data_IF_521343827332
#
_entry.id   IF_521343827332
#
_cell.length_a   1.000
_cell.length_b   1.000
_cell.length_c   1.000
_cell.angle_alpha   90.00
_cell.angle_beta   90.00
_cell.angle_gamma   90.00
#
_symmetry.space_group_name_H-M   'P 1'
#
loop_
_entity.id
_entity.type
_entity.pdbx_description
1 polymer ?
#
# COMPACT_ATOMS: atom_id res chain seq x y z
N UNK A 1 -7.72 7.04 6.60
CA UNK A 1 -6.93 6.13 8.07
C UNK A 1 -8.09 6.09 8.72
N UNK A 2 -9.23 4.92 9.29
CA UNK A 2 -9.83 4.48 10.11
C UNK A 2 -9.33 4.35 11.47
N UNK A 3 -10.13 5.02 12.41
CA UNK A 3 -10.22 4.95 13.94
C UNK A 3 -11.27 4.08 14.55
N UNK A 4 -11.59 2.82 14.41
CA UNK A 4 -12.55 2.76 15.04
C UNK A 4 -12.25 2.79 16.76
N UNK A 5 -13.62 3.66 17.24
CA UNK A 5 -13.84 3.63 18.72
C UNK A 5 -13.98 2.41 19.06
N UNK A 6 -13.06 2.13 20.23
CA UNK A 6 -13.25 1.41 21.09
C UNK A 6 -12.91 1.68 22.55
N UNK A 7 -14.08 1.40 23.53
CA UNK A 7 -14.21 1.54 25.01
C UNK A 7 -13.93 3.04 25.16
N UNK A 8 -14.14 4.18 24.70
CA UNK A 8 -14.38 5.74 24.53
C UNK A 8 -13.31 6.46 24.39
N UNK A 9 -12.13 5.91 24.18
CA UNK A 9 -11.32 7.05 23.93
C UNK A 9 -10.87 6.78 22.56
N UNK A 10 -11.31 8.11 21.68
CA UNK A 10 -10.74 8.38 20.48
C UNK A 10 -9.74 9.44 20.14
N UNK A 11 -8.80 9.40 19.06
CA UNK A 11 -8.22 10.54 19.28
C UNK A 11 -8.10 11.73 18.49
N UNK A 12 -7.81 12.92 18.91
CA UNK A 12 -8.85 14.33 18.67
C UNK A 12 -7.75 14.36 16.92
N UNK A 13 -6.78 13.58 16.81
CA UNK A 13 -5.31 13.46 15.37
C UNK A 13 -5.47 12.26 14.75
N UNK A 14 -5.61 12.62 14.11
CA UNK A 14 -5.36 11.13 13.29
C UNK A 14 -3.76 10.16 13.35
N UNK A 15 -3.80 9.23 13.74
CA UNK A 15 -2.28 8.42 13.98
C UNK A 15 -1.74 8.47 12.65
N UNK A 16 -2.02 8.64 11.57
CA UNK A 16 -0.73 8.31 10.19
C UNK A 16 -0.65 9.70 10.04
N UNK A 17 -1.66 10.91 9.59
CA UNK A 17 -1.36 11.94 8.99
C UNK A 17 -1.57 13.70 9.96
N UNK A 18 -1.36 13.30 11.56
CA UNK A 18 -1.52 14.14 13.11
C UNK A 18 -2.40 15.08 12.44
N UNK A 19 -3.40 15.11 11.36
CA UNK A 19 -4.70 16.42 11.42
C UNK A 19 -5.74 16.20 12.13
N UNK A 20 -6.21 16.57 12.11
CA UNK A 20 -7.48 16.53 13.10
C UNK A 20 -8.77 15.68 13.01
N UNK A 21 -9.08 14.86 12.93
CA UNK A 21 -10.33 14.11 12.77
C UNK A 21 -11.40 15.06 12.93
N UNK A 22 -11.93 14.83 11.62
CA UNK A 22 -13.46 15.85 11.70
C UNK A 22 -14.56 15.36 11.23
N UNK A 23 -14.45 14.07 10.68
CA UNK A 23 -15.94 13.05 10.19
C UNK A 23 -16.18 12.01 11.19
N UNK A 24 -17.33 11.60 12.00
CA UNK A 24 -17.60 10.45 12.87
C UNK A 24 -18.69 10.05 11.85
N UNK A 25 -18.61 8.93 11.69
CA UNK A 25 -19.82 7.52 11.65
C UNK A 25 -20.24 7.11 13.12
N UNK A 26 -21.47 7.30 13.16
CA UNK A 26 -22.36 6.41 14.80
C UNK A 26 -23.14 5.53 13.68
N UNK A 27 -23.51 4.50 14.63
CA UNK A 27 -24.34 3.43 14.26
C UNK A 27 -23.94 2.50 13.05
N UNK A 28 -22.69 2.35 13.24
CA UNK A 28 -22.12 1.60 12.05
C UNK A 28 -22.37 -0.08 12.19
N UNK A 29 -22.86 -1.03 11.49
CA UNK A 29 -23.19 -2.15 11.55
C UNK A 29 -22.13 -3.03 10.94
N UNK A 30 -21.82 -4.06 11.74
CA UNK A 30 -20.82 -4.81 10.85
C UNK A 30 -21.47 -6.32 10.11
N UNK A 31 -21.66 -6.27 8.59
CA UNK A 31 -22.23 -7.23 8.10
C UNK A 31 -21.40 -8.71 8.57
N UNK A 32 -22.02 -9.58 8.59
CA UNK A 32 -21.33 -11.14 8.83
C UNK A 32 -21.56 -12.11 7.82
N UNK A 33 -22.54 -12.27 7.96
CA UNK A 33 -23.33 -13.61 6.97
C UNK A 33 -24.49 -12.86 6.43
N UNK A 34 -25.04 -12.95 5.28
CA UNK A 34 -26.13 -12.79 4.40
C UNK A 34 -26.69 -13.83 4.06
N UNK A 35 -28.22 -14.21 4.37
CA UNK A 35 -28.78 -14.78 3.19
C UNK A 35 -29.57 -14.75 2.32
N UNK A 36 -29.76 -15.02 0.95
CA UNK A 36 -30.41 -14.89 -0.07
C UNK A 36 -31.57 -15.84 -0.27
N UNK A 37 -32.75 -15.16 -0.30
CA UNK A 37 -34.39 -15.56 -0.29
C UNK A 37 -34.39 -15.94 -1.79
N UNK A 38 -34.89 -16.62 -2.60
CA UNK A 38 -35.07 -17.06 -4.10
C UNK A 38 -36.69 -16.27 -3.81
N UNK A 39 -36.31 -15.30 -4.95
CA UNK A 39 -38.24 -15.05 -5.35
C UNK A 39 -38.59 -15.10 -6.93
N UNK A 40 -39.29 -15.52 -7.24
CA UNK A 40 -40.10 -15.68 -8.83
C UNK A 40 -40.09 -14.66 -9.13
N UNK A 41 -40.44 -13.76 -8.76
CA UNK A 41 -40.97 -12.29 -9.25
C UNK A 41 -40.13 -11.12 -8.94
N UNK A 42 -39.13 -10.68 -10.34
CA UNK A 42 -38.90 -9.74 -10.14
C UNK A 42 -39.44 -8.28 -10.71
N UNK A 43 -40.32 -7.70 -10.35
CA UNK A 43 -41.02 -6.66 -11.20
C UNK A 43 -39.99 -5.38 -11.57
N UNK A 44 -40.49 -4.89 -12.81
CA UNK A 44 -40.10 -3.64 -13.53
C UNK A 44 -39.59 -2.72 -12.70
N UNK A 45 -40.20 -2.39 -11.39
CA UNK A 45 -39.39 -1.54 -10.49
C UNK A 45 -38.21 -1.52 -9.28
N UNK A 46 -37.94 -2.82 -9.37
CA UNK A 46 -36.86 -3.90 -8.68
C UNK A 46 -36.01 -3.59 -9.77
N UNK A 47 -36.27 -4.08 -11.04
CA UNK A 47 -34.92 -3.26 -11.66
C UNK A 47 -34.42 -2.38 -12.49
N UNK A 48 -34.99 -1.27 -12.02
CA UNK A 48 -35.11 0.06 -11.69
C UNK A 48 -33.91 0.61 -10.49
N UNK A 49 -34.84 -0.50 -9.27
CA UNK A 49 -34.14 -0.01 -7.85
C UNK A 49 -32.26 -0.34 -8.08
N UNK A 50 -32.14 -1.08 -8.90
CA UNK A 50 -30.83 -1.43 -9.12
C UNK A 50 -29.76 -0.46 -10.02
N UNK A 51 -30.12 0.35 -10.40
CA UNK A 51 -29.93 1.71 -10.88
C UNK A 51 -29.56 2.79 -10.26
N UNK A 52 -29.92 3.09 -8.51
CA UNK A 52 -29.62 4.13 -7.67
C UNK A 52 -28.12 4.00 -7.28
N UNK A 53 -27.27 2.94 -7.56
CA UNK A 53 -25.97 2.92 -6.69
C UNK A 53 -25.48 3.21 -5.46
N UNK A 54 -24.64 2.57 -4.93
CA UNK A 54 -24.44 2.77 -3.97
C UNK A 54 -23.32 4.13 -3.65
N UNK A 55 -23.30 4.80 -2.56
CA UNK A 55 -22.00 5.82 -2.34
C UNK A 55 -21.80 4.98 -0.92
N UNK A 56 -20.14 4.49 -1.63
CA UNK A 56 -19.26 3.43 -1.02
C UNK A 56 -18.50 4.18 -0.72
N UNK A 57 -17.96 4.14 0.77
CA UNK A 57 -16.40 5.05 1.35
C UNK A 57 -15.65 3.61 2.07
N UNK A 58 -14.14 3.82 1.08
CA UNK A 58 -13.43 2.89 1.40
C UNK A 58 -11.75 3.54 3.38
N UNK A 59 -12.20 2.58 3.70
CA UNK A 59 -11.23 3.07 4.91
C UNK A 59 -10.26 1.87 4.81
N UNK A 60 -9.15 2.27 5.59
CA UNK A 60 -7.95 1.53 6.00
C UNK A 60 -7.80 1.56 7.20
N UNK A 61 -6.65 0.88 7.97
CA UNK A 61 -5.88 0.88 8.84
C UNK A 61 -4.63 -0.42 8.52
N UNK A 62 -3.65 -0.15 9.56
CA UNK A 62 -2.64 -0.95 9.26
C UNK A 62 -2.57 -1.65 10.67
N UNK A 63 -2.29 -3.08 10.29
CA UNK A 63 -1.88 -3.93 11.35
C UNK A 63 -1.27 -2.99 12.70
N UNK A 64 -1.13 -3.93 14.03
CA UNK A 64 -0.59 -2.96 14.89
C UNK A 64 0.59 -4.32 15.46
N UNK A 65 1.17 -4.10 15.59
CA UNK A 65 1.95 -5.57 16.10
C UNK A 65 3.18 -4.42 17.22
N UNK A 66 3.10 -4.86 18.84
CA UNK A 66 3.71 -4.61 19.49
C UNK A 66 3.84 -3.09 19.81
N UNK A 67 2.45 -2.22 19.68
CA UNK A 67 2.14 -1.03 19.75
C UNK A 67 2.31 -0.18 18.55
N UNK A 68 2.93 -0.76 17.32
CA UNK A 68 3.20 0.22 16.08
C UNK A 68 2.32 -0.38 15.36
N UNK A 69 2.05 0.56 14.28
CA UNK A 69 1.94 -0.16 12.78
C UNK A 69 2.81 -0.81 11.89
N UNK A 70 2.23 -1.77 11.85
CA UNK A 70 3.42 -2.99 10.98
C UNK A 70 3.19 -2.17 9.75
N UNK A 71 3.78 -1.50 8.80
CA UNK A 71 4.38 -0.97 7.34
C UNK A 71 5.56 -1.07 7.30
N UNK A 72 5.94 -0.69 5.90
CA UNK A 72 7.05 -0.47 5.63
C UNK A 72 6.67 1.15 4.55
N UNK A 73 7.88 1.98 4.60
CA UNK A 73 7.70 3.29 4.00
C UNK A 73 8.92 3.43 3.11
N UNK A 74 8.68 3.30 1.67
CA UNK A 74 9.60 4.12 1.13
C UNK A 74 9.21 5.07 0.29
N UNK A 75 10.41 5.51 -0.24
CA UNK A 75 10.21 6.96 -1.16
C UNK A 75 11.06 6.62 -2.64
N UNK A 76 9.76 7.01 -3.54
CA UNK A 76 10.38 7.01 -5.05
C UNK A 76 11.10 8.15 -5.15
N UNK A 77 12.10 8.30 -5.87
CA UNK A 77 12.79 9.30 -6.44
C UNK A 77 13.33 9.38 -7.16
N UNK A 78 14.07 10.66 -8.10
CA UNK A 78 14.40 10.69 -9.31
C UNK A 78 15.59 11.90 -9.61
N UNK A 79 17.02 11.54 -9.26
CA UNK A 79 18.01 12.66 -8.68
C UNK A 79 18.12 13.39 -8.02
N UNK A 80 17.27 12.46 -6.84
CA UNK A 80 17.55 12.76 -5.10
C UNK A 80 16.22 14.09 -5.46
N UNK A 81 15.20 14.32 -5.72
CA UNK A 81 13.77 14.66 -5.92
C UNK A 81 12.85 13.48 -6.08
N UNK A 82 12.35 14.00 -4.82
CA UNK A 82 10.87 13.33 -4.39
C UNK A 82 9.72 13.52 -4.87
N UNK A 83 9.18 12.53 -5.83
CA UNK A 83 7.95 12.27 -6.53
C UNK A 83 7.12 11.60 -5.61
N UNK A 84 7.01 10.91 -5.30
CA UNK A 84 5.82 10.15 -3.93
C UNK A 84 6.62 8.99 -3.01
N UNK A 85 6.09 9.41 -1.85
CA UNK A 85 5.96 8.18 -0.88
C UNK A 85 5.26 6.71 -1.13
N UNK A 86 5.58 5.61 -0.76
CA UNK A 86 4.61 4.14 -0.72
C UNK A 86 5.11 4.01 0.82
N UNK A 87 3.82 3.40 0.88
CA UNK A 87 3.42 2.77 2.25
C UNK A 87 3.25 1.26 2.21
N UNK A 88 3.39 0.17 2.27
CA UNK A 88 3.65 -0.58 2.17
C UNK A 88 2.39 -1.36 3.16
N UNK A 89 1.49 -2.14 3.49
CA UNK A 89 0.99 -2.63 5.22
C UNK A 89 0.57 -4.25 4.71
N UNK A 90 1.25 -4.84 5.49
CA UNK A 90 1.01 -6.22 5.42
C UNK A 90 -0.50 -6.86 6.72
N UNK A 91 -1.87 -7.18 6.17
CA UNK A 91 -2.46 -7.55 6.59
C UNK A 91 -3.50 -6.30 7.22
N UNK A 92 -3.04 -5.57 6.91
CA UNK A 92 -3.98 -4.48 7.05
C UNK A 92 -5.64 -4.22 7.17
N UNK A 93 -6.08 -3.62 7.92
CA UNK A 93 -7.98 -4.19 7.95
C UNK A 93 -8.45 -2.59 6.81
N UNK A 94 -9.06 -3.14 6.07
CA UNK A 94 -10.45 -2.62 4.69
C UNK A 94 -11.32 -2.76 5.23
N UNK A 95 -12.03 -1.44 5.14
CA UNK A 95 -13.28 -0.83 5.56
C UNK A 95 -13.92 -0.92 4.28
N UNK A 96 -15.37 -1.39 3.76
CA UNK A 96 -16.18 -0.77 3.08
C UNK A 96 -17.52 -0.35 3.75
N UNK A 97 -17.71 1.00 3.49
CA UNK A 97 -18.84 1.47 4.81
C UNK A 97 -19.74 1.92 3.28
N UNK A 98 -20.79 1.59 3.26
CA UNK A 98 -22.02 1.70 2.86
C UNK A 98 -22.47 2.91 3.25
N UNK A 99 -23.15 4.34 2.76
CA UNK A 99 -22.92 5.44 3.32
C UNK A 99 -24.46 5.63 2.86
N UNK A 100 -25.43 4.69 2.14
CA UNK A 100 -26.57 4.73 1.25
C UNK A 100 -26.65 5.37 -0.06
N UNK A 101 -27.62 5.54 -0.91
CA UNK A 101 -27.76 5.49 -2.42
C UNK A 101 -26.96 7.03 -2.87
N UNK A 102 -26.97 6.74 -4.04
CA UNK A 102 -25.58 7.87 -4.74
C UNK A 102 -26.40 9.07 -4.92
N UNK A 103 -28.04 8.71 -5.46
CA UNK A 103 -28.55 9.58 -5.55
C UNK A 103 -29.64 9.99 -4.59
N UNK A 104 -29.70 9.68 -2.89
CA UNK A 104 -30.52 10.31 -1.84
C UNK A 104 -30.23 12.12 -2.54
N UNK A 105 -31.73 12.30 -2.04
CA UNK A 105 -32.07 14.02 -1.80
C UNK A 105 -31.49 14.57 -0.90
N UNK A 106 -31.35 14.05 0.51
CA UNK A 106 -30.16 14.65 1.67
C UNK A 106 -29.44 13.62 1.97
N UNK A 107 -28.22 14.84 1.00
CA UNK A 107 -26.94 13.95 1.48
C UNK A 107 -26.49 13.45 3.50
N UNK A 108 -26.56 14.05 3.73
CA UNK A 108 -26.68 14.02 5.47
C UNK A 108 -27.29 12.88 6.13
N UNK A 109 -28.39 12.86 5.31
CA UNK A 109 -28.85 11.44 5.89
C UNK A 109 -28.17 10.30 5.54
N UNK A 110 -27.64 9.73 6.32
CA UNK A 110 -26.55 8.16 6.07
C UNK A 110 -27.26 6.89 6.71
N UNK A 111 -26.90 5.81 5.77
CA UNK A 111 -27.38 4.56 6.14
C UNK A 111 -28.39 4.20 6.15
N UNK A 112 -29.44 3.36 6.21
CA UNK A 112 -30.47 2.33 6.07
C UNK A 112 -31.35 2.16 7.44
N UNK A 113 -32.52 1.82 7.41
CA UNK A 113 -33.43 1.41 8.09
C UNK A 113 -33.36 0.37 8.81
N UNK A 114 -33.07 -0.33 9.43
CA UNK A 114 -32.76 -1.66 9.91
C UNK A 114 -33.92 -2.11 11.34
N UNK A 115 -34.83 -3.41 10.72
CA UNK A 115 -35.25 -3.79 11.82
C UNK A 115 -34.60 -4.77 12.85
N UNK A 116 -34.71 -4.25 13.91
CA UNK A 116 -33.37 -5.38 15.19
C UNK A 116 -34.30 -6.33 15.51
N UNK A 117 -35.53 -6.68 15.40
CA UNK A 117 -36.50 -7.99 15.99
C UNK A 117 -36.60 -8.88 14.91
N UNK A 118 -36.51 -8.25 13.79
CA UNK A 118 -37.04 -9.13 12.50
C UNK A 118 -35.56 -9.36 11.53
N UNK A 119 -34.94 -8.79 11.19
CA UNK A 119 -33.96 -8.57 10.29
C UNK A 119 -33.95 -8.01 9.14
N UNK A 120 -34.68 -7.37 8.73
CA UNK A 120 -35.04 -6.90 7.45
C UNK A 120 -34.82 -5.20 7.48
N UNK A 121 -34.52 -4.93 6.19
CA UNK A 121 -34.25 -3.51 5.97
C UNK A 121 -35.39 -2.95 5.13
N UNK A 122 -35.57 -1.99 5.50
CA UNK A 122 -36.62 -1.16 5.24
C UNK A 122 -36.45 -0.94 3.63
N UNK A 123 -37.80 -1.20 2.62
CA UNK A 123 -38.05 -0.84 1.63
C UNK A 123 -38.13 0.15 0.41
N UNK A 124 -38.45 1.19 1.56
CA UNK A 124 -38.24 2.38 0.95
C UNK A 124 -37.65 3.71 1.98
N UNK A 125 -36.59 3.90 1.81
CA UNK A 125 -36.05 5.07 2.13
C UNK A 125 -35.67 6.35 1.92
N UNK A 126 -36.76 6.44 1.06
CA UNK A 126 -37.08 8.03 0.37
C UNK A 126 -38.25 8.65 1.29
N UNK A 127 -38.27 9.96 1.65
CA UNK A 127 -39.37 10.53 2.05
C UNK A 127 -40.79 10.45 1.11
N UNK A 128 -41.22 9.39 0.95
CA UNK A 128 -42.74 8.98 0.26
C UNK A 128 -43.19 8.33 1.87
N UNK A 129 -44.64 8.48 1.64
CA UNK A 129 -45.10 7.74 3.16
C UNK A 129 -44.98 6.60 3.57
N UNK A 130 -45.38 6.45 4.80
CA UNK A 130 -45.20 4.97 5.17
C UNK A 130 -46.21 3.94 3.96
N UNK A 131 -45.75 2.95 3.78
CA UNK A 131 -46.62 1.86 3.29
C UNK A 131 -46.75 1.27 4.13
N UNK A 132 -48.39 1.19 4.39
CA UNK A 132 -49.17 -0.22 5.94
C UNK A 132 -48.36 -1.03 5.44
N UNK A 133 -47.87 -2.10 4.25
CA UNK A 133 -47.87 -2.81 4.07
C UNK A 133 -46.39 -3.19 4.27
N UNK A 134 -45.77 -2.20 4.42
CA UNK A 134 -44.45 -2.76 5.12
C UNK A 134 -44.21 -3.38 6.72
N UNK A 135 -43.33 -4.60 6.20
CA UNK A 135 -43.58 -5.68 7.35
C UNK A 135 -42.75 -5.49 8.68
N UNK A 136 -41.90 -4.32 8.73
CA UNK A 136 -41.25 -3.98 9.68
C UNK A 136 -42.01 -3.62 11.20
N UNK A 137 -41.35 -4.07 12.32
CA UNK A 137 -41.50 -4.19 13.49
C UNK A 137 -41.36 -2.50 14.28
N UNK A 138 -41.85 -2.37 15.18
CA UNK A 138 -41.74 -1.03 16.05
C UNK A 138 -40.30 -0.54 16.56
N UNK A 139 -39.05 -2.14 16.05
CA UNK A 139 -37.88 -2.23 16.81
C UNK A 139 -37.10 -1.51 15.76
N UNK A 140 -37.32 -0.52 15.24
CA UNK A 140 -36.35 -0.45 14.04
C UNK A 140 -35.35 1.20 14.20
N UNK A 141 -34.09 1.10 13.43
CA UNK A 141 -33.33 1.87 13.73
C UNK A 141 -32.07 2.15 12.31
N UNK A 142 -31.93 3.55 12.24
CA UNK A 142 -30.94 3.61 10.70
C UNK A 142 -29.63 3.32 11.65
N UNK A 143 -29.40 2.75 10.42
CA UNK A 143 -27.51 1.84 11.05
C UNK A 143 -26.87 2.03 9.31
N UNK A 144 -25.37 1.92 9.23
CA UNK A 144 -24.66 2.62 8.31
C UNK A 144 -24.06 0.76 8.38
N UNK A 145 -24.01 0.26 7.28
CA UNK A 145 -23.65 -1.11 7.15
C UNK A 145 -22.26 -1.06 6.42
N UNK A 146 -21.11 -2.33 7.05
CA UNK A 146 -20.24 -1.63 6.74
C UNK A 146 -19.24 -3.34 6.82
N UNK A 147 -18.32 -3.71 5.58
CA UNK A 147 -17.86 -4.73 6.10
C UNK A 147 -16.72 -4.58 5.75
N UNK A 148 -15.65 -5.41 6.47
CA UNK A 148 -13.56 -5.52 6.98
C UNK A 148 -13.46 -6.81 6.86
N UNK A 149 -12.31 -6.30 6.00
CA UNK A 149 -11.37 -7.83 5.93
C UNK A 149 -9.65 -7.52 5.55
N UNK A 150 -9.21 -8.19 5.94
CA UNK A 150 -7.38 -7.94 6.15
C UNK A 150 -6.86 -8.14 4.65
N UNK A 151 -6.57 -7.31 4.11
CA UNK A 151 -5.27 -7.58 3.10
C UNK A 151 -4.45 -7.20 3.03
N UNK A 152 -3.48 -7.05 2.20
CA UNK A 152 -2.43 -6.49 1.74
C UNK A 152 -2.43 -5.28 1.03
N UNK A 153 -2.12 -4.19 1.59
CA UNK A 153 -2.15 -2.73 1.04
C UNK A 153 -0.87 -2.00 0.84
N UNK A 154 -1.21 -1.15 -0.22
CA UNK A 154 -0.18 0.15 -0.72
C UNK A 154 -0.37 0.98 -0.59
N UNK A 155 -0.35 2.38 -0.22
CA UNK A 155 -0.49 3.42 -0.39
C UNK A 155 0.68 4.09 -1.46
N UNK A 156 0.05 4.85 -2.09
CA UNK A 156 0.74 5.91 -2.99
C UNK A 156 0.26 7.46 -3.07
N UNK A 157 1.45 8.05 -2.42
CA UNK A 157 1.21 9.43 -1.80
C UNK A 157 1.94 10.21 -2.88
N UNK A 158 1.72 11.06 -3.97
CA UNK A 158 2.27 11.82 -4.50
C UNK A 158 2.84 12.72 -3.97
N UNK A 159 4.34 13.38 -4.16
CA UNK A 159 4.91 14.42 -3.04
C UNK A 159 4.58 15.85 -3.69
N UNK A 160 4.02 15.91 -4.79
CA UNK A 160 3.34 17.21 -4.85
C UNK A 160 1.72 16.66 -5.28
N UNK A 161 1.29 17.89 -5.21
CA UNK A 161 -0.60 17.80 -5.50
C UNK A 161 -1.12 17.42 -6.66
N UNK A 162 -1.64 16.76 -6.92
CA UNK A 162 -1.97 16.14 -8.35
C UNK A 162 -3.51 16.97 -8.19
N UNK A 163 -3.84 17.18 -9.89
CA UNK A 163 -5.49 17.60 -10.20
C UNK A 163 -6.28 15.98 -9.85
N UNK A 164 -7.33 16.69 -9.74
CA UNK A 164 -8.28 15.31 -9.99
C UNK A 164 -8.07 13.76 -11.37
N UNK A 165 -8.41 15.23 -12.49
CA UNK A 165 -7.67 14.49 -13.86
C UNK A 165 -6.43 13.31 -13.69
N UNK A 166 -5.57 14.14 -13.41
CA UNK A 166 -3.73 13.69 -13.22
C UNK A 166 -4.05 12.10 -12.37
N UNK A 167 -4.54 12.22 -10.70
CA UNK A 167 -4.61 11.12 -9.79
C UNK A 167 -5.20 10.28 -10.74
N UNK A 168 -6.64 10.80 -11.21
CA UNK A 168 -7.25 9.37 -12.03
C UNK A 168 -6.75 8.76 -12.93
N UNK A 169 -6.11 9.44 -13.48
CA UNK A 169 -5.60 8.45 -14.59
C UNK A 169 -4.23 8.26 -14.62
N UNK A 170 -3.52 8.76 -13.45
CA UNK A 170 -2.17 8.18 -12.63
C UNK A 170 -2.96 6.88 -12.26
N UNK A 171 -3.88 6.46 -11.09
CA UNK A 171 -4.51 5.24 -10.75
C UNK A 171 -4.55 4.36 -11.25
N UNK A 172 -5.31 4.71 -12.73
CA UNK A 172 -5.74 3.82 -13.36
C UNK A 172 -4.71 3.31 -14.70
N UNK A 173 -3.64 3.91 -15.10
CA UNK A 173 -2.58 3.46 -15.64
C UNK A 173 -1.92 2.35 -14.49
N UNK A 174 -1.38 3.03 -13.44
CA UNK A 174 -0.16 2.10 -12.60
C UNK A 174 -1.36 0.95 -12.03
N UNK A 175 -2.28 0.72 -11.98
CA UNK A 175 -3.40 -0.22 -11.81
C UNK A 175 -3.24 -1.50 -12.92
N UNK A 176 -3.04 -0.94 -14.19
CA UNK A 176 -3.64 -1.62 -15.30
C UNK A 176 -2.22 -2.18 -15.66
N UNK A 177 -0.74 -1.18 -15.39
CA UNK A 177 0.73 -1.21 -15.24
C UNK A 177 1.39 -2.53 -14.47
N UNK A 178 0.65 -2.56 -13.30
CA UNK A 178 1.10 -3.55 -12.24
C UNK A 178 0.45 -5.35 -12.33
N UNK A 179 -0.65 -4.82 -13.37
CA UNK A 179 -1.57 -5.91 -13.35
C UNK A 179 -0.69 -6.67 -14.88
N UNK A 180 0.01 -5.74 -15.90
CA UNK A 180 0.81 -6.58 -16.51
C UNK A 180 2.28 -6.86 -16.25
N UNK A 181 2.27 -5.78 -15.80
CA UNK A 181 4.03 -6.11 -15.23
C UNK A 181 4.05 -6.98 -14.61
N UNK A 182 3.17 -7.80 -13.52
CA UNK A 182 3.22 -9.10 -12.71
C UNK A 182 2.35 -10.38 -12.90
N UNK A 183 1.65 -9.96 -13.66
CA UNK A 183 1.16 -11.01 -14.64
C UNK A 183 -0.58 -11.76 -13.66
N UNK A 184 -1.09 -10.52 -13.49
CA UNK A 184 -2.29 -11.05 -12.13
C UNK A 184 -3.74 -10.30 -12.85
N UNK A 185 -4.58 -10.78 -12.82
CA UNK A 185 -5.40 -10.77 -13.03
C UNK A 185 -6.54 -9.36 -12.66
N UNK A 186 -7.47 -8.81 -13.15
CA UNK A 186 -7.85 -7.42 -13.03
C UNK A 186 -9.00 -7.40 -11.46
N UNK A 187 -9.04 -8.89 -11.19
CA UNK A 187 -9.88 -8.95 -9.76
C UNK A 187 -9.16 -9.14 -8.45
N UNK A 188 -7.40 -9.11 -8.87
CA UNK A 188 -6.16 -9.50 -7.85
C UNK A 188 -6.02 -8.20 -7.15
N UNK A 189 -6.49 -7.52 -7.96
CA UNK A 189 -5.44 -5.98 -7.49
C UNK A 189 -6.91 -5.09 -7.66
N UNK A 190 -7.35 -4.39 -6.34
CA UNK A 190 -7.62 -3.37 -6.46
C UNK A 190 -7.22 -2.16 -5.86
N UNK A 191 -7.81 -0.94 -6.76
CA UNK A 191 -7.14 1.18 -6.74
C UNK A 191 -8.66 0.94 -6.04
N UNK A 192 -8.38 2.26 -5.18
CA UNK A 192 -8.92 3.07 -4.82
C UNK A 192 -8.63 3.99 -4.12
N UNK A 193 -9.64 5.45 -4.82
CA UNK A 193 -9.08 6.66 -4.31
C UNK A 193 -8.89 7.09 -3.03
N UNK A 194 -8.44 8.09 -2.21
CA UNK A 194 -8.52 8.37 -1.04
C UNK A 194 -8.01 9.85 -0.88
N UNK A 195 -9.52 10.48 0.12
CA UNK A 195 -10.14 10.11 0.83
C UNK A 195 -12.11 9.22 0.05
N UNK A 196 -11.94 9.90 -1.41
CA UNK A 196 -12.95 9.15 -1.78
C UNK A 196 -12.04 10.32 -3.56
N UNK A 197 -13.66 9.45 -4.22
CA UNK A 197 -13.31 9.67 -5.30
C UNK A 197 -13.42 11.27 -6.17
N UNK A 198 -14.03 11.92 -5.35
CA UNK A 198 -14.18 12.95 -5.69
C UNK A 198 -13.13 14.20 -5.28
N UNK A 199 -12.58 13.94 -4.24
CA UNK A 199 -11.04 14.34 -3.18
C UNK A 199 -9.74 13.09 -3.12
N UNK A 200 -9.50 13.44 -4.47
CA UNK A 200 -8.29 12.73 -4.40
C UNK A 200 -6.85 12.79 -4.11
N UNK A 201 -6.38 12.33 -2.89
CA UNK A 201 -4.94 12.95 -2.49
C UNK A 201 -3.83 11.53 -2.66
N UNK A 202 -4.45 10.75 -2.50
CA UNK A 202 -3.32 9.52 -2.68
C UNK A 202 -4.61 8.10 -3.11
N UNK A 203 -3.43 7.12 -3.39
CA UNK A 203 -4.26 6.03 -4.58
C UNK A 203 -3.75 4.64 -3.08
N UNK A 204 -4.84 4.39 -2.93
CA UNK A 204 -4.68 2.95 -1.98
C UNK A 204 -5.25 1.68 -2.97
N UNK A 205 -3.56 1.15 -3.34
CA UNK A 205 -3.96 -0.48 -3.67
C UNK A 205 -3.91 -1.19 -2.92
N UNK A 206 -4.71 -2.57 -3.42
CA UNK A 206 -4.64 -3.89 -2.01
C UNK A 206 -5.15 -4.92 -3.02
N UNK A 207 -4.21 -5.85 -2.49
CA UNK A 207 -4.49 -7.03 -3.00
C UNK A 207 -5.91 -7.95 -2.68
N UNK A 208 -6.85 -7.92 -4.17
CA UNK A 208 -8.27 -8.53 -3.70
C UNK A 208 -8.69 -9.78 -3.38
N UNK A 209 -7.73 -10.65 -4.32
CA UNK A 209 -7.32 -12.02 -4.19
C UNK A 209 -7.58 -12.48 -2.58
N UNK A 210 -7.76 -14.21 -2.23
CA UNK A 210 -7.89 -14.84 -1.02
C UNK A 210 -6.34 -15.18 -0.88
N UNK A 211 -5.74 -14.56 -0.08
CA UNK A 211 -4.21 -15.58 0.04
C UNK A 211 -3.08 -14.53 -0.44
N UNK A 212 -3.18 -13.52 -1.07
CA UNK A 212 -2.59 -12.06 -1.42
C UNK A 212 -1.25 -12.60 -2.60
N UNK A 213 -1.29 -11.51 -3.83
CA UNK A 213 -0.72 -11.77 -4.69
C UNK A 213 0.87 -11.76 -4.63
N UNK A 214 0.97 -10.96 -3.45
CA UNK A 214 2.36 -10.68 -2.88
C UNK A 214 2.82 -9.55 -4.14
N UNK A 215 2.63 -8.84 -4.70
CA UNK A 215 2.78 -7.77 -5.64
C UNK A 215 2.93 -6.89 -4.88
N UNK A 216 2.56 -6.65 -4.12
CA UNK A 216 2.31 -5.15 -3.31
C UNK A 216 3.87 -5.24 -2.41
N UNK A 217 4.35 -6.61 -2.01
CA UNK A 217 5.06 -6.26 -1.13
C UNK A 217 6.41 -5.93 -2.31
N UNK A 218 6.82 -6.87 -3.41
CA UNK A 218 7.86 -6.47 -4.37
C UNK A 218 7.97 -5.28 -4.83
N UNK A 219 6.98 -4.30 -4.89
CA UNK A 219 6.80 -3.03 -5.02
C UNK A 219 8.08 -1.88 -4.20
N UNK A 220 7.75 -2.27 -3.33
CA UNK A 220 8.87 -1.86 -1.87
C UNK A 220 9.97 -1.91 -1.44
N UNK A 221 10.27 -3.56 -2.33
CA UNK A 221 11.27 -4.44 -1.97
C UNK A 221 12.24 -4.41 -3.53
N UNK A 222 12.06 -4.02 -4.46
CA UNK A 222 12.65 -3.99 -5.68
C UNK A 222 12.56 -2.14 -6.33
N UNK A 223 14.10 -2.23 -5.77
CA UNK A 223 14.61 -0.75 -6.09
C UNK A 223 13.98 0.16 -8.26
N UNK A 224 13.81 -0.98 -8.59
CA UNK A 224 13.44 -0.70 -10.37
C UNK A 224 11.93 -0.52 -10.39
N UNK A 225 11.04 -1.16 -9.57
CA UNK A 225 9.78 -1.39 -9.77
C UNK A 225 9.01 -0.43 -10.29
N UNK A 226 8.97 0.81 -9.46
CA UNK A 226 7.97 1.77 -10.24
C UNK A 226 8.70 2.02 -11.52
N UNK A 227 9.91 2.27 -11.76
CA UNK A 227 10.31 2.13 -13.23
C UNK A 227 9.74 1.51 -13.93
N UNK A 228 9.97 0.11 -14.29
CA UNK A 228 9.58 -0.81 -14.64
C UNK A 228 7.89 -0.15 -15.10
N UNK A 229 6.90 -0.80 -13.80
CA UNK A 229 5.71 -0.02 -14.12
C UNK A 229 5.37 1.08 -14.81
N UNK A 230 6.36 2.14 -14.78
CA UNK A 230 5.97 3.48 -15.44
C UNK A 230 5.97 3.81 -17.03
N UNK A 231 7.16 2.82 -17.34
CA UNK A 231 7.49 2.56 -18.57
C UNK A 231 6.72 1.86 -19.00
N UNK A 232 5.58 0.77 -18.53
CA UNK A 232 4.59 -0.25 -18.90
C UNK A 232 3.70 0.82 -18.76
N UNK A 233 3.03 2.00 -18.57
CA UNK A 233 2.17 2.97 -17.78
C UNK A 233 1.90 3.69 -19.58
N UNK A 234 3.65 3.94 -19.93
CA UNK A 234 3.53 5.17 -21.08
C UNK A 234 3.01 3.88 -22.20
N UNK A 235 3.44 2.96 -21.94
CA UNK A 235 3.10 1.56 -23.62
C UNK A 235 2.23 1.66 -23.55
N UNK A 236 1.39 1.55 -22.49
CA UNK A 236 -0.40 1.54 -22.28
C UNK A 236 -0.67 2.95 -22.45
N UNK A 237 -0.61 3.83 -22.33
CA UNK A 237 -1.25 5.49 -23.06
C UNK A 237 -0.34 5.58 -24.30
N UNK A 238 0.01 4.91 -24.95
CA UNK A 238 0.65 4.67 -26.61
C UNK A 238 1.53 5.88 -26.38
N UNK A 239 2.44 5.62 -25.44
CA UNK A 239 3.84 6.73 -25.76
C UNK A 239 4.89 5.79 -25.64
N UNK A 240 5.80 5.82 -26.41
CA UNK A 240 7.20 5.36 -26.48
C UNK A 240 7.50 5.63 -25.15
N UNK A 241 8.13 4.37 -24.24
CA UNK A 241 8.69 4.56 -22.96
C UNK A 241 10.30 5.17 -22.87
N UNK A 242 11.16 5.12 -24.02
CA UNK A 242 12.35 5.57 -23.61
C UNK A 242 12.34 7.23 -24.13
N UNK A 243 11.49 7.96 -24.71
CA UNK A 243 11.63 8.77 -25.59
C UNK A 243 10.53 9.63 -25.48
N UNK A 244 8.92 9.36 -24.88
CA UNK A 244 8.15 9.99 -24.76
C UNK A 244 7.25 10.38 -26.35
N UNK A 245 7.83 10.06 -27.39
CA UNK A 245 7.04 10.27 -28.59
C UNK A 245 5.76 9.57 -28.61
N UNK A 246 4.56 10.10 -28.83
CA UNK A 246 3.45 10.41 -28.90
C UNK A 246 2.90 8.85 -30.37
N UNK A 247 2.79 7.85 -29.87
CA UNK A 247 2.35 7.07 -31.15
C UNK A 247 1.18 7.20 -31.65
N UNK A 248 0.17 8.02 -30.76
CA UNK A 248 -1.96 8.13 -30.56
C UNK A 248 -2.37 6.91 -30.42
N UNK A 249 -2.03 5.51 -30.35
CA UNK A 249 -3.10 4.56 -30.69
C UNK A 249 -2.24 3.44 -30.55
N UNK A 250 -3.33 2.33 -29.90
CA UNK A 250 -2.45 0.89 -29.92
C UNK A 250 -2.07 0.39 -31.15
N UNK A 251 -1.66 -0.40 -30.95
CA UNK A 251 -0.98 -1.74 -31.91
C UNK A 251 -2.00 -2.02 -32.70
N UNK A 252 -2.28 -1.71 -34.16
CA UNK A 252 -3.41 -2.74 -35.23
C UNK A 252 -4.98 -1.70 -34.94
N UNK A 253 -4.76 -0.86 -34.13
CA UNK A 253 -6.29 0.43 -34.21
C UNK A 253 -5.40 1.01 -35.38
N UNK A 254 -6.80 1.64 -35.84
CA UNK A 254 -7.36 2.76 -36.51
C UNK A 254 -7.06 3.99 -36.27
N UNK A 255 -8.08 4.25 -35.46
CA UNK A 255 -8.83 5.34 -34.27
C UNK A 255 -7.16 6.06 -33.75
N UNK A 256 -6.86 7.29 -33.69
CA UNK A 256 -6.54 7.58 -32.64
C UNK A 256 -7.03 7.64 -30.96
N UNK A 257 -6.34 7.88 -30.03
CA UNK A 257 -7.19 8.05 -28.59
C UNK A 257 -6.49 9.31 -28.27
N UNK A 258 -7.44 9.77 -28.48
CA UNK A 258 -6.89 11.45 -28.06
C UNK A 258 -6.98 11.81 -26.79
N UNK A 259 -7.98 11.39 -25.34
CA UNK A 259 -7.75 11.20 -24.20
C UNK A 259 -7.56 10.07 -23.88
N UNK A 260 -8.72 9.27 -23.60
CA UNK A 260 -8.60 7.91 -23.57
C UNK A 260 -9.15 6.85 -24.17
N UNK A 261 -8.95 5.50 -23.86
CA UNK A 261 -9.79 4.29 -24.79
C UNK A 261 -9.19 3.18 -23.89
N UNK A 262 -10.29 2.11 -24.39
CA UNK A 262 -10.02 0.20 -23.18
C UNK A 262 -8.76 0.16 -23.41
N UNK A 263 -8.21 0.42 -24.43
CA UNK A 263 -6.50 -0.15 -24.60
C UNK A 263 -5.46 0.61 -23.56
N UNK A 264 -5.82 1.60 -23.37
CA UNK A 264 -5.10 2.35 -22.41
C UNK A 264 -5.62 2.44 -20.69
N UNK A 265 -6.42 3.54 -20.38
CA UNK A 265 -6.96 3.56 -19.07
C UNK A 265 -8.29 3.36 -18.98
N UNK A 266 -9.50 3.30 -20.15
CA UNK A 266 -10.76 2.82 -19.88
C UNK A 266 -10.72 1.30 -19.27
N UNK A 267 -11.59 1.00 -18.42
CA UNK A 267 -11.89 -0.05 -18.06
C UNK A 267 -13.59 -0.50 -17.73
N UNK A 268 -14.20 -1.57 -17.95
CA UNK A 268 -15.38 -1.71 -17.32
C UNK A 268 -15.61 -0.85 -15.48
N UNK A 269 -15.14 -1.38 -15.11
CA UNK A 269 -14.75 -0.56 -13.51
C UNK A 269 -14.68 0.48 -13.21
N UNK A 270 -13.58 1.21 -14.00
CA UNK A 270 -14.05 2.49 -13.66
C UNK A 270 -14.60 3.72 -14.47
N UNK A 271 -15.86 2.77 -15.04
CA UNK A 271 -16.67 3.92 -15.95
C UNK A 271 -17.45 5.71 -14.89
N UNK A 272 -16.88 5.16 -13.94
CA UNK A 272 -17.22 6.41 -13.31
C UNK A 272 -16.23 8.16 -13.36
N UNK A 273 -15.38 7.03 -13.35
CA UNK A 273 -13.70 8.19 -13.89
C UNK A 273 -13.49 8.43 -15.32
N UNK A 274 -14.29 7.85 -16.55
CA UNK A 274 -13.91 7.89 -17.45
C UNK A 274 -14.11 9.91 -18.02
N UNK A 275 -14.71 10.43 -17.44
CA UNK A 275 -14.68 11.52 -17.34
C UNK A 275 -13.34 12.72 -16.89
N UNK A 276 -12.74 11.76 -16.62
CA UNK A 276 -11.55 12.67 -15.67
C UNK A 276 -10.14 12.06 -16.52
N UNK A 277 -10.35 10.90 -17.50
CA UNK A 277 -9.43 10.12 -17.78
C UNK A 277 -8.50 10.85 -19.12
N UNK A 278 -7.51 10.91 -19.07
CA UNK A 278 -6.50 11.78 -19.83
C UNK A 278 -4.97 11.41 -19.86
N UNK A 279 -4.82 10.14 -20.89
CA UNK A 279 -3.47 10.05 -20.64
C UNK A 279 -2.38 11.25 -21.35
N UNK A 280 -2.36 12.18 -21.84
CA UNK A 280 -1.94 13.30 -21.80
C UNK A 280 -1.51 14.02 -20.55
N UNK A 281 -2.52 14.07 -19.59
CA UNK A 281 -2.33 14.61 -18.22
C UNK A 281 -1.26 14.01 -17.38
N UNK A 282 -0.83 12.86 -17.80
CA UNK A 282 0.47 12.22 -16.64
C UNK A 282 1.67 11.44 -17.66
N UNK A 283 1.62 12.17 -18.87
CA UNK A 283 2.49 11.87 -19.71
C UNK A 283 4.10 12.19 -19.19
N UNK A 284 4.40 13.04 -18.29
CA UNK A 284 5.42 13.80 -17.54
C UNK A 284 5.59 13.36 -16.68
N UNK A 285 4.61 12.77 -15.22
CA UNK A 285 4.73 12.17 -14.10
C UNK A 285 5.29 10.78 -14.45
N UNK A 286 4.77 10.02 -15.65
CA UNK A 286 4.94 8.90 -15.75
C UNK A 286 6.23 8.96 -16.71
N UNK A 287 6.85 9.60 -17.24
CA UNK A 287 8.21 9.66 -17.53
C UNK A 287 9.41 10.25 -16.68
N UNK A 288 9.10 10.86 -15.01
CA UNK A 288 9.50 10.89 -13.76
C UNK A 288 9.47 9.71 -13.24
N UNK A 289 8.60 9.05 -13.29
CA UNK A 289 8.40 7.65 -12.19
C UNK A 289 9.38 6.38 -13.26
N UNK A 290 9.81 6.27 -14.76
CA UNK A 290 9.82 5.43 -15.43
C UNK A 290 11.48 5.47 -15.20
N UNK A 291 11.50 6.71 -14.48
CA UNK A 291 13.75 7.12 -14.18
C UNK A 291 13.69 7.46 -12.74
N UNK A 292 12.50 6.74 -12.45
CA UNK A 292 12.86 6.93 -10.28
C UNK A 292 13.08 5.76 -9.94
N UNK A 293 13.82 5.90 -8.62
CA UNK A 293 14.26 4.58 -7.81
C UNK A 293 13.63 4.52 -6.64
N UNK A 294 13.06 3.19 -5.95
CA UNK A 294 12.39 3.21 -4.62
C UNK A 294 13.77 2.88 -3.69
N UNK A 295 13.84 3.91 -2.79
CA UNK A 295 14.68 4.08 -1.95
C UNK A 295 13.71 3.68 -0.96
N UNK A 296 14.08 2.47 -0.12
CA UNK A 296 13.65 1.17 0.51
C UNK A 296 14.20 1.98 2.67
N UNK A 297 13.29 1.77 3.30
CA UNK A 297 13.73 2.40 4.72
C UNK A 297 13.28 0.35 5.25
N UNK A 298 14.12 -0.31 5.65
CA UNK A 298 13.97 -1.36 6.91
C UNK A 298 13.03 -0.85 7.72
N UNK A 299 12.84 -0.30 7.93
CA UNK A 299 11.66 0.29 9.29
C UNK A 299 10.55 1.16 8.71
N UNK A 300 9.75 1.18 9.55
CA UNK A 300 8.78 2.22 9.82
C UNK A 300 8.61 3.96 9.63
N UNK A 301 9.73 4.13 9.86
CA UNK A 301 10.29 5.36 10.24
C UNK A 301 10.81 5.98 8.33
N UNK A 302 11.44 7.17 8.05
CA UNK A 302 11.89 7.40 7.13
C UNK A 302 13.66 6.85 7.03
N UNK A 303 13.69 6.66 5.62
CA UNK A 303 14.91 6.11 5.73
C UNK A 303 15.93 6.78 6.11
N UNK A 304 16.10 7.90 6.34
CA UNK A 304 17.01 9.05 6.75
C UNK A 304 16.87 8.80 8.01
N UNK A 305 15.95 9.28 9.00
CA UNK A 305 15.58 9.22 10.17
C UNK A 305 15.98 7.20 10.91
N UNK A 306 16.00 6.27 10.06
CA UNK A 306 16.35 4.79 10.32
C UNK A 306 18.23 5.52 10.66
N UNK A 307 18.56 5.67 9.31
CA UNK A 307 20.11 5.80 9.34
C UNK A 307 20.66 6.59 10.44
N UNK A 308 20.07 7.63 10.72
CA UNK A 308 20.49 8.35 12.02
C UNK A 308 20.09 7.33 13.48
N UNK A 309 19.24 6.91 13.39
CA UNK A 309 19.12 5.74 14.50
C UNK A 309 20.25 4.49 14.50
N UNK A 310 20.40 4.07 13.58
CA UNK A 310 21.14 3.35 13.30
C UNK A 310 22.82 3.73 13.60
N UNK A 311 23.02 4.84 13.20
CA UNK A 311 24.45 5.50 13.38
C UNK A 311 24.51 5.88 14.24
N UNK A 312 23.25 6.36 15.70
CA UNK A 312 23.52 6.38 16.71
C UNK A 312 24.38 5.27 17.66
N UNK A 313 23.75 4.38 17.31
CA UNK A 313 24.13 2.97 17.65
C UNK A 313 25.44 2.26 17.50
N UNK A 314 26.29 2.88 16.63
CA UNK A 314 27.32 2.26 16.19
C UNK A 314 28.44 2.55 17.52
N UNK A 315 29.08 1.49 17.43
CA UNK A 315 30.22 1.96 18.89
C UNK A 315 31.58 1.82 18.07
N UNK A 316 31.44 1.60 16.86
CA UNK A 316 33.46 1.93 16.23
C UNK A 316 32.47 3.21 14.70
N UNK A 317 33.87 3.69 14.57
CA UNK A 317 33.76 4.12 12.91
C UNK A 317 33.89 3.18 11.94
N UNK A 318 34.42 2.39 11.87
CA UNK A 318 33.99 1.05 10.92
C UNK A 318 32.93 1.00 11.15
N UNK A 319 31.74 0.88 11.59
CA UNK A 319 30.49 0.25 11.58
C UNK A 319 30.01 1.41 10.89
N UNK A 320 30.50 2.91 11.54
CA UNK A 320 29.73 3.99 10.60
C UNK A 320 29.87 4.11 9.39
N UNK A 321 31.78 3.98 8.87
CA UNK A 321 31.74 3.83 7.87
C UNK A 321 31.00 2.76 6.62
N UNK A 322 30.50 2.16 7.35
CA UNK A 322 29.98 0.95 6.91
C UNK A 322 28.15 1.23 6.26
N UNK A 323 27.82 1.85 6.84
CA UNK A 323 26.51 2.47 7.21
C UNK A 323 26.63 3.01 6.18
N UNK A 324 27.23 4.29 6.22
CA UNK A 324 27.55 5.13 4.76
C UNK A 324 27.51 4.49 3.68
N UNK A 325 28.66 3.53 3.40
CA UNK A 325 28.78 2.61 2.18
C UNK A 325 27.71 2.38 1.51
N UNK A 326 26.70 1.74 2.90
CA UNK A 326 25.10 1.44 2.03
C UNK A 326 24.46 2.35 2.09
N UNK A 327 24.28 3.99 2.20
CA UNK A 327 23.32 5.10 2.01
C UNK A 327 24.14 5.04 1.04
N UNK A 328 25.12 5.87 0.58
CA UNK A 328 26.29 6.45 -0.40
C UNK A 328 25.77 5.24 -1.68
N UNK A 329 25.58 4.08 -1.51
CA UNK A 329 24.97 3.26 -2.75
C UNK A 329 23.61 2.53 -2.85
N UNK A 330 22.60 3.58 -1.96
CA UNK A 330 21.24 2.91 -1.85
C UNK A 330 20.96 1.35 -1.80
N UNK A 331 21.73 0.81 -0.73
CA UNK A 331 21.72 -0.63 -1.01
C UNK A 331 20.73 -0.83 0.30
N UNK A 332 20.07 -2.04 0.91
CA UNK A 332 18.87 -2.24 2.18
C UNK A 332 19.92 -1.97 3.53
N UNK A 333 19.65 -0.89 4.15
CA UNK A 333 20.11 -0.84 5.81
C UNK A 333 19.35 -2.06 6.46
N UNK A 334 20.15 -2.31 7.52
CA UNK A 334 20.24 -2.84 8.77
C UNK A 334 19.07 -2.90 9.49
N UNK A 335 17.74 -3.52 9.98
CA UNK A 335 17.01 -3.09 10.69
C UNK A 335 17.50 -3.00 12.13
N UNK A 336 18.69 -3.68 12.54
CA UNK A 336 18.83 -3.10 14.31
C UNK A 336 20.58 -3.16 13.72
N UNK A 337 20.89 -2.32 14.68
CA UNK A 337 21.83 -2.33 15.43
C UNK A 337 22.53 -2.73 16.76
N UNK A 338 23.50 -3.41 16.71
CA UNK A 338 23.87 -3.87 18.21
C UNK A 338 22.47 -4.94 19.15
N UNK A 339 22.20 -5.86 18.17
CA UNK A 339 20.77 -6.57 18.60
C UNK A 339 21.28 -7.67 19.63
N UNK A 340 21.58 -8.17 20.66
CA UNK A 340 21.75 -8.98 21.28
C UNK A 340 20.84 -10.36 21.09
N UNK A 341 21.60 -11.66 20.66
CA UNK A 341 21.11 -12.78 20.39
C UNK A 341 21.23 -14.12 21.57
N UNK A 342 20.08 -13.91 22.91
CA UNK A 342 20.37 -14.57 24.05
C UNK A 342 20.87 -16.10 23.67
N UNK A 343 20.45 -16.73 22.79
CA UNK A 343 20.45 -17.96 22.75
C UNK A 343 22.22 -18.05 22.15
N UNK A 344 22.81 -17.12 21.66
CA UNK A 344 24.45 -17.87 21.71
C UNK A 344 25.35 -16.69 21.58
N UNK A 345 24.37 -16.11 22.73
CA UNK A 345 25.45 -14.96 23.66
C UNK A 345 26.21 -14.27 22.75
N UNK A 346 25.77 -13.03 21.54
CA UNK A 346 26.27 -12.68 20.77
C UNK A 346 25.50 -11.14 20.70
N UNK A 347 26.47 -10.24 20.55
CA UNK A 347 25.73 -9.06 19.22
C UNK A 347 26.20 -8.91 17.97
N UNK A 348 25.62 -9.44 17.22
CA UNK A 348 25.72 -9.20 15.84
C UNK A 348 26.24 -7.01 15.70
N UNK A 349 26.69 -6.22 14.98
CA UNK A 349 27.21 -4.96 14.60
C UNK A 349 25.45 -4.86 13.92
N UNK A 350 25.56 -4.98 13.08
CA UNK A 350 24.00 -5.10 12.45
C UNK A 350 23.60 -6.79 12.36
N UNK A 351 22.32 -6.70 12.20
CA UNK A 351 21.07 -7.70 12.07
C UNK A 351 20.15 -6.74 10.85
N UNK A 352 19.32 -8.08 9.99
CA UNK A 352 18.39 -7.81 9.37
C UNK A 352 17.28 -8.59 9.74
N UNK A 353 16.51 -8.68 10.66
CA UNK A 353 15.43 -9.49 11.03
C UNK A 353 14.38 -10.48 10.23
N UNK A 354 13.66 -9.59 9.27
CA UNK A 354 13.28 -10.10 8.01
C UNK A 354 14.14 -10.91 7.38
N UNK A 355 15.07 -10.98 7.20
CA UNK A 355 16.12 -12.06 6.79
C UNK A 355 16.77 -13.30 7.57
N UNK A 356 16.99 -13.38 9.05
CA UNK A 356 17.90 -14.01 9.87
C UNK A 356 18.92 -13.86 9.30
N UNK A 357 19.60 -12.46 8.95
CA UNK A 357 21.11 -12.59 8.57
C UNK A 357 21.67 -11.36 9.50
N UNK A 358 23.21 -11.59 10.11
CA UNK A 358 23.66 -11.32 11.14
C UNK A 358 24.94 -10.66 10.32
N UNK A 359 25.08 -9.33 10.94
CA UNK A 359 26.72 -8.47 10.04
C UNK A 359 27.60 -8.40 11.16
N UNK A 360 28.83 -9.00 10.69
CA UNK A 360 29.86 -8.25 12.22
C UNK A 360 30.81 -7.52 10.83
N UNK A 361 31.34 -6.73 11.43
CA UNK A 361 32.29 -5.37 11.18
C UNK A 361 33.58 -5.42 11.69
N UNK A 362 34.82 -6.30 11.01
CA UNK A 362 35.62 -6.76 11.96
C UNK A 362 36.81 -5.88 11.60
N UNK A 363 37.24 -5.30 12.72
CA UNK A 363 38.49 -4.04 13.24
C UNK A 363 39.51 -4.43 12.80
N UNK A 364 40.49 -3.69 13.28
CA UNK A 364 42.14 -4.33 13.48
C UNK A 364 42.61 -5.16 14.23
N UNK A 365 42.04 -4.63 15.60
CA UNK A 365 42.01 -5.26 16.77
C UNK A 365 41.38 -7.03 16.60
N UNK A 366 41.55 -7.50 15.22
CA UNK A 366 40.89 -9.15 15.04
C UNK A 366 41.81 -10.17 14.72
N UNK A 367 42.74 -9.59 14.88
CA UNK A 367 44.04 -10.46 14.47
C UNK A 367 44.86 -11.55 15.49
N UNK A 368 44.21 -11.50 16.54
CA UNK A 368 44.57 -12.37 17.30
C UNK A 368 43.80 -13.67 17.18
N UNK A 369 44.75 -14.85 17.71
CA UNK A 369 44.32 -15.98 17.60
C UNK A 369 43.43 -17.03 17.94
N UNK A 370 42.94 -16.58 19.75
CA UNK A 370 42.71 -16.65 20.77
C UNK A 370 40.82 -16.05 20.39
N UNK A 371 40.64 -15.50 19.86
CA UNK A 371 39.69 -14.54 19.36
C UNK A 371 38.70 -15.44 18.30
N UNK A 372 39.54 -15.67 17.76
CA UNK A 372 38.97 -16.76 16.24
C UNK A 372 37.97 -18.03 16.60
N UNK A 373 38.64 -18.78 17.58
CA UNK A 373 37.69 -19.71 17.99
C UNK A 373 36.45 -19.61 18.91
N UNK A 374 36.58 -17.98 19.92
CA UNK A 374 35.22 -18.05 19.86
C UNK A 374 34.33 -17.20 19.37
N UNK A 375 34.74 -16.75 17.96
CA UNK A 375 33.93 -15.80 16.82
C UNK A 375 33.42 -17.02 16.30
N UNK A 376 34.29 -18.27 16.00
CA UNK A 376 33.84 -19.57 15.19
C UNK A 376 32.81 -20.31 15.88
N UNK A 377 32.87 -20.55 17.37
CA UNK A 377 31.56 -21.37 18.17
C UNK A 377 30.31 -20.53 18.21
N UNK A 378 30.43 -18.82 17.95
CA UNK A 378 29.38 -18.35 18.15
C UNK A 378 28.74 -18.29 16.51
N UNK A 379 29.65 -18.40 15.31
CA UNK A 379 28.98 -18.47 13.61
C UNK A 379 28.26 -19.47 13.83
N UNK A 380 29.23 -20.80 14.26
CA UNK A 380 28.41 -22.43 14.37
C UNK A 380 27.31 -21.88 15.27
N UNK A 381 27.08 -21.55 16.42
CA UNK A 381 25.91 -21.49 17.09
C UNK A 381 24.31 -20.75 16.07
N UNK A 382 25.03 -19.40 15.46
CA UNK A 382 24.28 -18.69 14.85
C UNK A 382 23.49 -19.29 13.43
N UNK A 383 24.49 -20.42 12.74
CA UNK A 383 23.83 -20.98 11.84
C UNK A 383 22.99 -22.32 12.54
N UNK A 384 23.52 -22.90 13.27
CA UNK A 384 22.51 -23.98 13.85
C UNK A 384 21.15 -23.31 13.97
N UNK A 385 20.89 -22.30 14.84
CA UNK A 385 19.86 -21.52 14.50
C UNK A 385 19.03 -20.68 13.44
N UNK A 386 19.71 -21.19 12.21
CA UNK A 386 18.86 -20.88 10.87
C UNK A 386 19.50 -18.83 10.80
N UNK A 387 20.44 -18.74 11.38
CA UNK A 387 21.01 -17.26 11.30
C UNK A 387 22.44 -17.42 10.13
N UNK A 388 21.97 -16.66 9.02
CA UNK A 388 22.86 -16.57 7.80
C UNK A 388 24.09 -15.25 8.99
N UNK A 389 25.38 -15.71 9.00
CA UNK A 389 26.21 -14.87 9.55
C UNK A 389 27.27 -14.62 8.12
N UNK A 390 27.53 -13.11 8.14
CA UNK A 390 27.99 -12.00 6.46
C UNK A 390 29.11 -11.51 7.88
N UNK A 391 30.56 -11.34 7.23
CA UNK A 391 31.15 -10.29 8.11
C UNK A 391 31.98 -9.26 6.58
N UNK A 392 32.51 -8.01 7.15
CA UNK A 392 32.97 -7.44 6.62
C UNK A 392 34.60 -6.98 7.54
N UNK A 393 35.40 -7.35 6.97
CA UNK A 393 37.12 -7.14 7.96
C UNK A 393 37.05 -5.40 7.08
N UNK A 394 37.47 -4.66 7.84
CA UNK A 394 38.66 -3.25 7.24
C UNK A 394 39.11 -3.52 5.97
N UNK A 395 39.81 -4.81 5.37
CA UNK A 395 40.80 -4.84 4.05
C UNK A 395 40.21 -5.46 3.14
N UNK A 396 38.88 -6.35 3.81
CA UNK A 396 38.03 -6.29 2.54
C UNK A 396 37.41 -5.48 1.40
N UNK A 397 37.31 -5.97 -0.01
CA UNK A 397 36.09 -5.17 -0.89
C UNK A 397 34.76 -5.42 -0.71
N UNK A 398 34.26 -4.24 0.48
CA UNK A 398 33.17 -4.24 0.98
C UNK A 398 32.03 -4.39 -0.41
N UNK A 399 32.28 -3.60 -1.46
CA UNK A 399 31.11 -3.65 -2.67
C UNK A 399 31.22 -5.59 -3.45
N UNK A 400 32.42 -6.21 -3.07
CA UNK A 400 32.71 -7.54 -3.59
C UNK A 400 31.81 -8.50 -2.99
N UNK A 401 31.77 -8.18 -1.53
CA UNK A 401 30.56 -9.25 -0.71
C UNK A 401 29.40 -8.67 -0.71
N UNK A 402 28.93 -7.24 -0.81
CA UNK A 402 27.77 -6.93 -1.18
C UNK A 402 26.84 -7.53 -2.74
N UNK A 403 27.81 -7.50 -3.50
CA UNK A 403 27.27 -7.84 -4.79
C UNK A 403 27.02 -10.17 -4.78
N UNK A 404 27.42 -10.19 -3.93
CA UNK A 404 27.20 -12.22 -3.25
C UNK A 404 26.07 -12.24 -3.00
N UNK A 405 25.46 -11.04 -1.87
CA UNK A 405 24.04 -11.38 -1.52
C UNK A 405 23.34 -10.38 -1.55
N UNK A 406 22.94 -10.54 -3.56
CA UNK A 406 21.69 -9.02 -3.65
C UNK A 406 20.33 -9.46 -2.66
N UNK A 407 20.03 -10.12 -2.20
CA UNK A 407 18.56 -10.96 -1.45
C UNK A 407 18.72 -10.02 -0.19
N UNK A 408 19.96 -9.72 0.05
CA UNK A 408 20.13 -9.19 1.78
C UNK A 408 20.50 -7.21 1.24
N UNK A 409 21.43 -7.28 0.81
CA UNK A 409 22.03 -5.75 0.71
C UNK A 409 21.17 -4.70 -0.77
N UNK A 410 20.04 -5.52 -1.31
CA UNK A 410 20.62 -5.03 -2.96
C UNK A 410 20.82 -4.70 -4.05
N UNK A 411 21.06 -4.83 -4.96
CA UNK A 411 21.78 -4.74 -5.94
C UNK A 411 22.61 -3.62 -6.36
N UNK A 412 24.06 -3.48 -6.51
CA UNK A 412 25.10 -2.67 -6.69
C UNK A 412 25.64 -2.93 -7.74
#
# INVERSE_FOLDING_TARGET
YLHPESNGNSPDLCERCQKPLTEIFRDLIKMQNVSTKRREKINSDEEERIRLGYEIKAGFRFAVINGRPACKTSIISKEDVELAKITYGHAATLYRINLGWTRRKNKNKLGYVLDFERGYWAKVDQDIEEDPEDPLSKNTKRVIPYVEDRKNCLLFEPSIELKEKELASLQSALKTAIQVCYQIEDNELAAEPLPDADRRKLILFYESAEGGAGVLRRLIDDTEAFGKIAREALALCHYDPDTGEDQKRAPGFREDCEAACYDCLMTYRNQRDHKFLDRKAIKEILLDLANATVRSSPKEIPRSEHFDMLSSKCESELERKWLICLENNDLNLPSHAQKFIDKCNTRPDFYYEGLNVAVYIDGPPHDYPERGKRDKAKADCMEDLGYRVIRFSHRDDWEAIVRRYPAVFGRL
#
